data_IF_671427504005
#
_entry.id   IF_671427504005
#
_cell.length_a   1.000
_cell.length_b   1.000
_cell.length_c   1.000
_cell.angle_alpha   90.00
_cell.angle_beta   90.00
_cell.angle_gamma   90.00
#
_symmetry.space_group_name_H-M   'P 1'
#
loop_
_entity.id
_entity.type
_entity.pdbx_description
1 polymer ?
#
# COMPACT_ATOMS: atom_id res chain seq x y z
N UNK A 1 20.30 -22.52 -8.90
CA UNK A 1 20.71 -21.42 -8.87
C UNK A 1 20.89 -20.71 -7.64
N UNK A 2 22.33 -19.94 -7.63
CA UNK A 2 23.04 -19.79 -6.17
C UNK A 2 22.26 -18.31 -5.59
N UNK A 3 21.23 -17.97 -4.69
CA UNK A 3 21.12 -16.88 -4.37
C UNK A 3 22.28 -15.58 -4.25
N UNK A 4 22.20 -14.40 -4.88
CA UNK A 4 23.40 -13.37 -4.09
C UNK A 4 22.84 -12.54 -3.60
N UNK A 5 23.69 -12.50 -2.47
CA UNK A 5 22.99 -11.03 -1.06
C UNK A 5 23.96 -10.22 -1.22
N UNK A 6 23.50 -8.80 -1.60
CA UNK A 6 24.56 -7.62 -1.59
C UNK A 6 24.42 -7.04 -0.42
N UNK A 7 24.66 -6.29 0.23
CA UNK A 7 24.56 -4.92 2.03
C UNK A 7 25.03 -3.97 0.96
N UNK A 8 24.34 -2.73 0.63
CA UNK A 8 24.85 -1.38 0.31
C UNK A 8 23.81 -0.45 1.14
N UNK A 9 24.59 0.48 0.94
CA UNK A 9 23.85 1.98 1.76
C UNK A 9 22.78 2.83 0.29
N UNK A 10 21.54 3.23 0.99
CA UNK A 10 21.37 4.43 -0.11
C UNK A 10 21.67 5.09 -0.94
N UNK A 11 23.00 4.82 -0.88
CA UNK A 11 23.64 6.44 -2.04
C UNK A 11 24.10 5.50 -2.82
N UNK A 12 24.96 3.94 -2.33
CA UNK A 12 25.29 3.18 -3.50
C UNK A 12 24.24 2.49 -3.99
N UNK A 13 22.73 2.10 -3.81
CA UNK A 13 21.71 1.72 -4.08
C UNK A 13 21.48 2.09 -5.72
N UNK A 14 21.57 2.70 -6.12
CA UNK A 14 21.41 3.47 -8.01
C UNK A 14 22.25 2.49 -8.44
N UNK A 15 23.83 2.43 -8.47
CA UNK A 15 24.28 1.83 -9.05
C UNK A 15 24.04 0.27 -9.36
N UNK A 16 24.09 0.03 -7.75
CA UNK A 16 23.90 -2.06 -7.63
C UNK A 16 22.23 -2.17 -8.20
N UNK A 17 21.26 -1.38 -7.76
CA UNK A 17 20.32 -1.87 -8.08
C UNK A 17 20.00 -1.36 -9.99
N UNK A 18 20.72 -0.73 -10.59
CA UNK A 18 20.54 -0.66 -12.24
C UNK A 18 21.28 -1.85 -12.73
N UNK A 19 22.48 -1.56 -12.44
CA UNK A 19 23.26 -3.24 -12.70
C UNK A 19 22.60 -4.25 -12.99
N UNK A 20 22.23 -4.92 -11.63
CA UNK A 20 21.41 -5.91 -11.13
C UNK A 20 19.90 -6.08 -12.33
N UNK A 21 19.17 -4.50 -12.11
CA UNK A 21 18.06 -4.65 -12.99
C UNK A 21 18.62 -4.91 -14.65
N UNK A 22 19.83 -4.46 -15.14
CA UNK A 22 20.39 -4.88 -16.45
C UNK A 22 20.27 -6.47 -16.88
N UNK A 23 20.96 -7.01 -15.92
CA UNK A 23 21.40 -8.61 -15.81
C UNK A 23 19.83 -9.77 -15.48
N UNK A 24 19.27 -9.22 -14.59
CA UNK A 24 18.20 -9.96 -13.95
C UNK A 24 16.88 -10.10 -14.84
N UNK A 25 16.56 -8.69 -15.17
CA UNK A 25 15.30 -8.25 -16.36
C UNK A 25 15.61 -8.27 -17.50
N UNK A 26 17.04 -8.77 -18.05
CA UNK A 26 17.63 -8.27 -19.30
C UNK A 26 16.93 -7.52 -20.62
N UNK A 27 17.01 -5.57 -19.54
CA UNK A 27 17.00 -4.48 -20.24
C UNK A 27 18.02 -4.22 -20.21
N UNK A 28 17.67 -2.69 -21.44
CA UNK A 28 19.04 -1.87 -21.65
C UNK A 28 19.61 -1.08 -20.37
N UNK A 29 20.78 -0.53 -19.97
CA UNK A 29 20.67 0.14 -19.23
C UNK A 29 20.22 1.47 -19.22
N UNK A 30 19.33 2.13 -20.10
CA UNK A 30 18.65 3.43 -19.98
C UNK A 30 17.03 3.06 -19.48
N UNK A 31 17.20 2.19 -19.99
CA UNK A 31 15.51 1.57 -19.40
C UNK A 31 15.69 1.37 -17.41
N UNK A 32 16.97 0.64 -17.46
CA UNK A 32 17.50 0.29 -15.74
C UNK A 32 17.29 1.49 -15.01
N UNK A 33 17.61 2.71 -15.92
CA UNK A 33 17.91 4.12 -15.31
C UNK A 33 17.08 4.77 -15.08
N UNK A 34 15.86 4.75 -16.40
CA UNK A 34 14.67 4.87 -16.24
C UNK A 34 13.58 4.78 -15.30
N UNK A 35 13.88 3.31 -15.17
CA UNK A 35 12.83 2.52 -13.83
C UNK A 35 13.23 3.02 -12.68
N UNK A 36 14.58 3.50 -12.42
CA UNK A 36 14.85 3.61 -11.02
C UNK A 36 14.47 5.08 -10.71
N UNK A 37 14.77 6.06 -11.68
CA UNK A 37 14.90 7.16 -11.92
C UNK A 37 13.04 7.55 -11.68
N UNK A 38 12.25 7.20 -12.04
CA UNK A 38 10.55 7.13 -12.42
C UNK A 38 10.17 6.81 -11.37
N UNK A 39 10.41 5.34 -10.34
CA UNK A 39 9.89 4.38 -9.95
C UNK A 39 10.48 4.56 -8.59
N UNK A 40 11.78 4.32 -8.17
CA UNK A 40 12.59 3.89 -7.37
C UNK A 40 13.41 5.09 -6.07
N UNK A 41 13.89 5.79 -6.93
CA UNK A 41 14.13 7.16 -6.58
C UNK A 41 13.30 7.96 -5.34
N UNK A 42 12.15 8.20 -5.16
CA UNK A 42 11.52 9.12 -4.66
C UNK A 42 11.24 7.89 -3.60
N UNK A 43 10.98 6.43 -3.70
CA UNK A 43 10.77 5.24 -2.89
C UNK A 43 12.19 5.38 -1.73
N UNK A 44 13.31 5.37 -2.12
CA UNK A 44 14.49 5.26 -1.27
C UNK A 44 14.46 6.48 -0.80
N UNK A 45 14.36 7.57 -1.05
CA UNK A 45 14.60 9.13 -0.43
C UNK A 45 14.04 9.05 0.81
N UNK A 46 12.84 8.90 0.49
CA UNK A 46 12.08 8.72 1.79
C UNK A 46 12.29 7.98 3.05
N UNK A 47 13.54 7.28 3.11
CA UNK A 47 14.38 6.26 4.20
C UNK A 47 15.21 7.37 5.06
N UNK A 48 15.38 6.61 6.14
CA UNK A 48 16.43 7.27 6.99
C UNK A 48 18.04 6.88 6.45
N UNK A 49 18.61 7.94 6.83
CA UNK A 49 19.81 7.57 6.74
C UNK A 49 20.51 6.43 7.09
N UNK A 50 20.33 6.01 7.93
CA UNK A 50 20.71 5.03 8.90
C UNK A 50 20.43 3.85 8.31
N UNK A 51 19.32 3.59 7.06
CA UNK A 51 19.04 2.24 7.28
C UNK A 51 19.57 1.53 6.20
N UNK A 52 19.99 0.27 6.23
CA UNK A 52 21.25 -0.51 5.54
C UNK A 52 20.18 -1.19 4.55
N UNK A 53 20.44 -1.79 3.52
CA UNK A 53 19.47 -2.64 2.57
C UNK A 53 20.91 -3.71 1.73
N UNK A 54 19.94 -5.09 1.94
CA UNK A 54 19.98 -5.68 1.68
C UNK A 54 19.15 -6.46 0.17
N UNK A 55 20.20 -7.02 -0.79
CA UNK A 55 19.78 -7.09 -2.09
C UNK A 55 19.74 -8.69 -2.28
N UNK A 56 19.26 -9.25 -2.66
CA UNK A 56 18.83 -10.62 -3.20
C UNK A 56 18.03 -10.85 -4.39
N UNK A 57 19.05 -11.71 -5.03
CA UNK A 57 18.70 -11.75 -6.11
C UNK A 57 19.76 -13.08 -6.93
N UNK A 58 18.63 -13.99 -7.56
CA UNK A 58 17.62 -14.43 -8.58
C UNK A 58 16.40 -14.56 -7.14
N UNK A 59 15.33 -13.94 -6.99
CA UNK A 59 14.53 -13.96 -5.69
C UNK A 59 13.14 -14.40 -6.43
N UNK A 60 12.55 -15.12 -5.93
CA UNK A 60 11.38 -15.81 -5.91
C UNK A 60 9.94 -15.32 -5.05
N UNK A 61 9.24 -14.32 -5.92
CA UNK A 61 7.98 -13.92 -4.97
C UNK A 61 7.00 -14.53 -5.09
N UNK A 62 6.30 -14.97 -4.32
CA UNK A 62 4.99 -15.96 -4.62
C UNK A 62 3.74 -15.12 -5.55
N UNK A 63 3.73 -13.85 -4.91
CA UNK A 63 2.65 -12.53 -5.73
C UNK A 63 2.95 -12.72 -7.25
N UNK A 64 3.79 -12.57 -7.33
CA UNK A 64 4.82 -12.57 -8.91
C UNK A 64 4.60 -13.34 -9.80
N UNK A 65 5.44 -14.72 -8.95
CA UNK A 65 5.65 -15.92 -9.45
C UNK A 65 3.99 -16.53 -10.17
N UNK A 66 2.90 -15.83 -9.35
CA UNK A 66 1.41 -16.73 -9.36
C UNK A 66 0.82 -15.88 -11.03
N UNK A 67 0.91 -14.52 -10.97
CA UNK A 67 0.72 -13.72 -12.44
C UNK A 67 1.94 -14.44 -13.36
N UNK A 68 2.96 -14.86 -12.92
CA UNK A 68 3.62 -14.94 -14.09
C UNK A 68 3.28 -16.15 -14.93
N UNK A 69 2.91 -17.10 -13.89
CA UNK A 69 2.13 -18.29 -14.96
C UNK A 69 0.97 -18.24 -15.41
N UNK A 70 0.16 -17.86 -14.54
CA UNK A 70 -1.28 -17.18 -15.31
C UNK A 70 -1.76 -16.23 -16.04
N UNK A 71 -0.11 -15.66 -16.54
CA UNK A 71 -0.16 -14.77 -18.49
C UNK A 71 0.87 -14.32 -18.47
N UNK A 72 1.94 -13.86 -17.87
CA UNK A 72 3.32 -13.62 -18.45
C UNK A 72 3.54 -14.46 -18.97
N UNK A 73 4.34 -15.66 -18.96
CA UNK A 73 4.53 -16.61 -19.67
C UNK A 73 4.15 -17.04 -20.99
N UNK A 74 2.74 -16.94 -20.68
CA UNK A 74 2.51 -17.08 -22.38
C UNK A 74 2.26 -16.29 -23.10
N UNK A 75 3.22 -14.90 -22.91
CA UNK A 75 3.32 -13.98 -23.82
C UNK A 75 4.40 -13.98 -24.82
N UNK A 76 4.34 -13.70 -26.25
CA UNK A 76 5.48 -13.58 -27.33
C UNK A 76 6.51 -13.10 -26.39
N UNK A 77 6.52 -11.64 -25.85
CA UNK A 77 7.62 -11.02 -25.00
C UNK A 77 8.27 -12.09 -24.32
N UNK A 78 9.36 -12.05 -23.89
CA UNK A 78 9.72 -12.85 -23.02
C UNK A 78 10.04 -12.04 -21.59
N UNK A 79 9.63 -12.52 -20.48
CA UNK A 79 9.59 -11.81 -19.33
C UNK A 79 10.33 -12.87 -18.45
N UNK A 80 10.66 -12.30 -17.59
CA UNK A 80 11.85 -13.02 -16.35
C UNK A 80 10.66 -13.48 -15.43
N UNK A 81 11.18 -14.53 -14.91
CA UNK A 81 10.37 -14.76 -14.04
C UNK A 81 10.83 -15.12 -12.56
N UNK A 82 11.95 -14.59 -12.52
CA UNK A 82 12.38 -13.94 -11.07
C UNK A 82 12.67 -12.43 -10.34
N UNK A 83 12.59 -11.99 -9.87
CA UNK A 83 12.54 -11.13 -9.09
C UNK A 83 13.95 -10.37 -8.07
N UNK A 84 14.20 -8.93 -7.74
CA UNK A 84 14.75 -8.78 -6.86
C UNK A 84 14.05 -8.50 -5.63
N UNK A 85 14.37 -8.63 -4.69
CA UNK A 85 14.28 -8.21 -3.33
C UNK A 85 15.55 -7.06 -2.55
N UNK A 86 14.74 -6.12 -1.76
CA UNK A 86 15.49 -5.01 -1.09
C UNK A 86 15.04 -5.37 -0.16
N UNK A 87 15.86 -5.84 1.51
CA UNK A 87 15.19 -5.36 2.49
C UNK A 87 15.72 -4.48 3.44
N UNK A 88 15.29 -4.36 4.37
CA UNK A 88 15.47 -2.88 5.08
C UNK A 88 16.23 -3.05 6.48
N UNK A 89 17.05 -2.45 6.91
CA UNK A 89 17.78 -3.12 8.57
C UNK A 89 17.69 -1.69 9.04
N UNK A 90 17.41 -0.90 10.27
CA UNK A 90 17.75 0.19 10.68
C UNK A 90 19.37 0.04 11.12
N UNK A 91 20.14 0.65 10.69
CA UNK A 91 21.87 0.57 11.25
C UNK A 91 22.56 -0.60 10.65
N UNK A 92 23.94 -0.72 11.31
CA UNK A 92 24.60 -1.65 10.05
C UNK A 92 24.29 -3.07 9.94
N UNK A 93 24.49 -3.63 9.09
CA UNK A 93 24.31 -5.15 8.70
C UNK A 93 25.85 -5.88 8.18
N UNK A 94 26.08 -6.61 8.94
CA UNK A 94 27.45 -7.46 8.36
C UNK A 94 27.29 -8.68 8.10
N UNK A 95 27.61 -9.57 7.33
CA UNK A 95 27.93 -10.53 6.78
C UNK A 95 27.81 -11.62 8.17
N UNK A 96 28.62 -11.64 8.97
CA UNK A 96 28.50 -12.15 10.24
C UNK A 96 27.09 -12.05 10.73
N UNK A 97 26.38 -11.07 11.16
CA UNK A 97 25.28 -11.20 12.01
C UNK A 97 24.08 -11.84 11.59
N UNK A 98 24.59 -12.42 9.97
CA UNK A 98 23.71 -13.65 10.06
C UNK A 98 23.86 -15.05 10.12
N UNK A 99 25.28 -15.22 10.90
CA UNK A 99 25.47 -16.68 11.22
C UNK A 99 26.25 -16.48 12.70
N UNK A 100 25.45 -15.77 13.40
CA UNK A 100 26.11 -15.84 14.84
C UNK A 100 24.09 -15.85 16.12
N UNK A 101 23.96 -16.20 16.91
CA UNK A 101 23.05 -15.93 17.56
C UNK A 101 22.21 -14.50 18.11
N UNK A 102 23.37 -13.78 18.26
CA UNK A 102 23.39 -12.54 19.10
C UNK A 102 23.09 -11.50 17.57
N UNK A 103 23.36 -11.55 16.78
CA UNK A 103 23.56 -10.82 15.34
C UNK A 103 21.81 -11.27 14.81
N UNK A 104 21.48 -12.61 14.73
CA UNK A 104 20.38 -13.40 14.20
C UNK A 104 19.05 -12.24 15.39
N UNK A 105 19.48 -11.70 16.32
CA UNK A 105 18.34 -11.57 17.51
C UNK A 105 18.50 -10.00 17.36
N UNK A 106 19.52 -9.61 17.21
CA UNK A 106 19.97 -7.81 16.32
C UNK A 106 19.54 -7.38 14.83
N UNK A 107 19.53 -8.51 14.16
CA UNK A 107 19.30 -8.44 12.83
C UNK A 107 16.75 -8.40 13.12
N UNK A 108 16.78 -9.03 13.52
CA UNK A 108 15.23 -9.37 13.81
C UNK A 108 14.58 -8.11 14.44
N UNK A 109 15.05 -7.30 15.29
CA UNK A 109 14.79 -6.14 15.75
C UNK A 109 15.00 -5.45 15.02
N UNK A 110 16.05 -4.63 14.44
CA UNK A 110 16.24 -4.25 12.84
C UNK A 110 15.31 -4.05 12.48
N UNK A 111 14.82 -5.20 11.85
CA UNK A 111 14.16 -5.45 10.11
C UNK A 111 13.36 -4.35 9.85
N UNK A 112 13.30 -3.61 9.17
CA UNK A 112 12.12 -3.00 8.63
C UNK A 112 11.15 -3.41 7.40
N UNK A 113 11.10 -4.55 7.02
CA UNK A 113 10.61 -4.87 5.75
C UNK A 113 11.45 -5.03 4.35
N UNK A 114 10.58 -5.01 3.37
CA UNK A 114 11.52 -5.22 1.87
C UNK A 114 10.18 -4.66 1.17
N UNK A 115 11.12 -4.52 -0.24
CA UNK A 115 10.53 -4.17 -1.69
C UNK A 115 11.09 -5.28 -2.69
N UNK A 116 9.92 -5.67 -3.40
CA UNK A 116 9.94 -7.04 -4.32
C UNK A 116 10.28 -5.83 -5.66
N UNK A 117 11.05 -5.77 -6.25
CA UNK A 117 10.75 -6.04 -7.81
C UNK A 117 11.02 -6.99 -8.41
N UNK A 118 9.94 -6.52 -9.38
CA UNK A 118 9.26 -7.37 -10.77
C UNK A 118 9.78 -7.01 -11.85
N UNK A 119 10.01 -7.92 -12.84
CA UNK A 119 10.93 -7.62 -14.17
C UNK A 119 9.52 -6.72 -14.92
N UNK A 120 8.50 -6.30 -15.17
CA UNK A 120 7.23 -5.85 -15.18
C UNK A 120 7.21 -4.22 -15.75
N UNK A 121 7.98 -4.00 -16.40
CA UNK A 121 8.66 -2.47 -16.91
C UNK A 121 7.26 -1.98 -17.22
N UNK A 122 7.08 -0.30 -17.33
CA UNK A 122 7.94 0.57 -16.46
C UNK A 122 7.24 0.46 -14.81
N UNK A 123 6.25 -0.32 -14.90
CA UNK A 123 6.19 -0.47 -13.03
C UNK A 123 6.33 -1.76 -12.54
N UNK A 124 7.72 -1.26 -11.67
CA UNK A 124 8.51 -2.74 -11.20
C UNK A 124 8.27 -2.92 -9.79
N UNK A 125 7.75 -1.92 -9.19
CA UNK A 125 7.21 -2.20 -7.64
C UNK A 125 6.05 -3.20 -7.42
N UNK A 126 6.40 -4.62 -6.83
CA UNK A 126 5.87 -5.54 -6.75
C UNK A 126 5.36 -5.82 -5.19
N UNK A 127 5.35 -7.19 -4.82
CA UNK A 127 4.86 -6.76 -3.11
C UNK A 127 5.86 -6.34 -2.20
N UNK A 128 5.49 -5.28 -1.60
CA UNK A 128 6.45 -4.82 -0.25
C UNK A 128 5.35 -4.95 0.66
N UNK A 129 6.03 -4.75 1.93
CA UNK A 129 5.69 -4.20 3.06
C UNK A 129 7.35 -3.47 3.98
N UNK A 130 6.68 -2.13 3.85
CA UNK A 130 8.04 -1.41 4.48
C UNK A 130 7.16 -0.59 5.65
N UNK A 131 7.74 -0.94 6.96
CA UNK A 131 7.53 -0.84 8.46
C UNK A 131 7.69 1.44 8.51
N UNK A 132 6.61 1.70 8.60
CA UNK A 132 6.56 3.29 8.75
C UNK A 132 7.84 3.76 9.75
N UNK A 133 8.57 3.02 10.56
CA UNK A 133 9.57 3.51 11.01
C UNK A 133 11.12 3.54 10.09
N UNK A 134 10.88 2.92 9.14
CA UNK A 134 12.07 3.08 8.29
C UNK A 134 12.28 3.96 7.39
N UNK A 135 10.97 5.04 7.87
CA UNK A 135 10.37 6.64 6.76
C UNK A 135 11.57 7.64 7.86
N UNK A 136 11.60 8.37 7.01
CA UNK A 136 12.38 10.15 7.72
C UNK A 136 11.11 10.34 8.72
N UNK A 137 10.18 10.93 8.07
CA UNK A 137 8.30 11.07 8.24
C UNK A 137 7.53 10.11 8.37
N UNK A 138 7.05 9.50 9.42
CA UNK A 138 6.36 8.32 10.51
C UNK A 138 5.62 9.01 11.56
N UNK A 139 5.46 10.29 11.65
CA UNK A 139 4.31 10.94 12.44
C UNK A 139 2.86 10.31 12.13
N UNK A 140 2.22 9.53 12.12
CA UNK A 140 1.00 8.79 12.06
C UNK A 140 0.55 8.00 12.24
N UNK A 141 -0.59 7.02 12.48
CA UNK A 141 -1.22 5.97 12.34
C UNK A 141 -1.52 5.11 11.67
N UNK A 142 -1.13 3.96 11.01
CA UNK A 142 -1.21 3.04 9.88
C UNK A 142 -1.18 1.72 10.63
N UNK A 143 -2.66 1.37 9.64
CA UNK A 143 -2.68 -0.08 10.01
C UNK A 143 -1.73 -1.02 8.92
N UNK A 144 -1.08 -2.22 10.11
CA UNK A 144 0.04 -2.95 9.47
C UNK A 144 -0.69 -4.52 10.41
N UNK A 145 0.02 -5.39 9.29
CA UNK A 145 0.51 -6.82 9.56
C UNK A 145 1.96 -7.69 9.49
N UNK A 146 1.45 -8.53 10.11
CA UNK A 146 3.08 -9.28 9.92
C UNK A 146 3.07 -10.86 8.87
N UNK A 147 4.35 -9.91 8.43
CA UNK A 147 4.47 -11.02 6.96
C UNK A 147 5.72 -11.74 7.25
N UNK A 148 5.90 -13.21 7.59
CA UNK A 148 7.03 -14.13 7.16
C UNK A 148 7.77 -13.51 6.47
N UNK A 149 9.20 -13.56 6.48
CA UNK A 149 10.38 -13.55 5.44
C UNK A 149 11.38 -14.42 5.78
N UNK A 150 12.09 -14.38 4.69
CA UNK A 150 13.62 -14.51 4.86
C UNK A 150 14.99 -13.53 4.42
N UNK A 151 15.90 -13.55 5.12
CA UNK A 151 16.85 -12.75 4.29
C UNK A 151 18.11 -13.41 4.63
N UNK A 152 19.00 -14.32 3.40
CA UNK A 152 20.47 -14.78 3.84
C UNK A 152 20.40 -15.67 4.73
N UNK A 153 19.27 -16.68 4.40
CA UNK A 153 18.42 -17.68 5.40
C UNK A 153 18.58 -17.24 6.53
N UNK A 154 18.12 -16.37 7.24
CA UNK A 154 17.36 -16.17 8.92
C UNK A 154 16.06 -15.69 8.50
N UNK A 155 15.30 -16.06 9.38
CA UNK A 155 13.60 -15.98 9.39
C UNK A 155 13.55 -14.57 10.07
N UNK A 156 12.83 -13.86 9.34
CA UNK A 156 12.46 -12.37 9.94
C UNK A 156 10.99 -12.22 9.75
N UNK A 157 10.36 -11.31 9.82
CA UNK A 157 8.83 -10.71 10.07
C UNK A 157 8.49 -9.13 10.36
N UNK A 158 8.60 -8.87 8.25
CA UNK A 158 8.02 -7.73 8.55
C UNK A 158 6.77 -7.32 8.28
N UNK A 159 6.65 -5.94 9.41
CA UNK A 159 5.76 -5.09 9.95
C UNK A 159 5.58 -3.85 9.28
N UNK A 160 4.32 -4.09 8.48
CA UNK A 160 3.92 -2.54 7.83
C UNK A 160 2.39 -3.26 7.08
N UNK A 161 2.04 -1.93 6.28
CA UNK A 161 0.88 -2.20 5.58
C UNK A 161 1.17 -3.08 3.78
N UNK A 162 0.36 -3.89 3.60
CA UNK A 162 0.98 -4.56 1.91
C UNK A 162 0.32 -4.12 1.41
N UNK A 163 1.91 -2.87 -0.04
CA UNK A 163 1.22 -2.05 -1.40
C UNK A 163 2.07 -2.56 -2.06
N UNK A 164 1.72 -2.51 -3.38
CA UNK A 164 2.45 -2.73 -4.51
C UNK A 164 1.69 -1.76 -5.83
N UNK A 165 2.91 -1.63 -6.45
CA UNK A 165 2.16 -0.73 -7.89
C UNK A 165 1.69 -2.16 -9.15
N UNK A 166 0.46 -1.05 -9.53
CA UNK A 166 -0.06 -1.61 -10.64
C UNK A 166 1.00 -2.14 -11.92
N UNK A 167 0.28 -3.54 -12.10
CA UNK A 167 1.38 -3.73 -13.57
C UNK A 167 0.67 -3.47 -15.49
N UNK A 168 -0.75 -2.73 -14.64
CA UNK A 168 -1.58 -2.61 -16.08
C UNK A 168 -1.78 -4.04 -16.66
N UNK A 169 -1.39 -4.72 -16.62
CA UNK A 169 -1.67 -6.10 -17.40
C UNK A 169 -2.89 -7.17 -16.60
N UNK A 170 -2.21 -7.65 -15.66
CA UNK A 170 -2.72 -8.71 -14.32
C UNK A 170 -3.27 -8.17 -13.26
N UNK A 171 -2.61 -7.04 -12.54
CA UNK A 171 -3.01 -5.59 -11.72
C UNK A 171 -3.27 -4.21 -12.56
N UNK A 172 -3.94 -3.88 -12.22
CA UNK A 172 -4.86 -2.96 -12.16
C UNK A 172 -4.49 -1.85 -10.76
N UNK A 173 -5.54 -0.52 -10.49
CA UNK A 173 -5.22 -0.61 -9.45
C UNK A 173 -6.60 -0.93 -8.36
N UNK A 174 -7.56 -1.03 -9.16
CA UNK A 174 -8.54 -1.78 -8.47
C UNK A 174 -7.99 -3.39 -8.02
N UNK A 175 -7.73 -4.11 -8.71
CA UNK A 175 -7.32 -5.42 -8.34
C UNK A 175 -5.92 -5.43 -7.46
N UNK A 176 -4.93 -4.38 -7.65
CA UNK A 176 -4.32 -4.27 -6.10
C UNK A 176 -4.44 -3.76 -5.08
N UNK A 177 -5.72 -2.83 -5.18
CA UNK A 177 -6.16 -2.69 -3.60
C UNK A 177 -7.03 -3.62 -2.75
N UNK A 178 -7.72 -4.87 -3.82
CA UNK A 178 -8.26 -5.41 -3.07
C UNK A 178 -7.37 -6.49 -2.69
N UNK A 179 -6.22 -6.76 -3.07
CA UNK A 179 -5.14 -7.72 -3.43
C UNK A 179 -4.40 -6.95 -1.61
N UNK A 180 -4.28 -5.88 -1.29
CA UNK A 180 -3.62 -5.09 -0.55
C UNK A 180 -4.32 -5.30 0.51
N UNK A 181 -5.79 -4.99 0.56
CA UNK A 181 -6.45 -4.90 1.54
C UNK A 181 -6.53 -6.74 2.39
N UNK A 182 -7.16 -7.83 1.12
CA UNK A 182 -6.76 -9.41 1.39
C UNK A 182 -5.18 -9.54 2.31
N UNK A 183 -4.07 -9.20 1.39
CA UNK A 183 -2.80 -9.48 2.42
C UNK A 183 -2.81 -8.62 3.81
N UNK A 184 -3.48 -7.75 3.96
CA UNK A 184 -3.42 -7.19 5.13
C UNK A 184 -4.31 -7.55 6.28
N UNK A 185 -5.64 -8.21 6.17
CA UNK A 185 -6.47 -9.11 6.56
C UNK A 185 -5.38 -10.39 6.77
N UNK A 186 -5.30 -11.04 5.77
CA UNK A 186 -4.46 -12.62 6.27
C UNK A 186 -2.86 -12.19 7.18
N UNK A 187 -2.33 -11.15 7.08
CA UNK A 187 -1.04 -10.88 8.13
C UNK A 187 -1.73 -10.43 9.24
N UNK A 188 -2.79 -9.99 9.69
CA UNK A 188 -3.30 -8.97 10.47
C UNK A 188 -3.81 -10.25 11.65
N UNK A 189 -4.79 -11.31 10.68
CA UNK A 189 -5.83 -11.97 11.45
C UNK A 189 -6.21 -13.21 11.35
N UNK A 190 -5.23 -14.38 11.86
CA UNK A 190 -5.50 -15.83 11.40
C UNK A 190 -6.68 -16.60 10.62
N UNK A 191 -8.01 -15.78 10.75
CA UNK A 191 -9.44 -16.58 9.88
C UNK A 191 -9.32 -16.25 8.75
N UNK A 192 -8.30 -15.31 7.75
CA UNK A 192 -8.12 -14.57 6.79
C UNK A 192 -6.87 -15.38 5.64
N UNK A 193 -7.01 -15.29 4.78
CA UNK A 193 -6.22 -15.69 4.35
C UNK A 193 -5.40 -15.09 2.76
N UNK A 194 -4.40 -14.90 2.37
CA UNK A 194 -3.80 -14.11 1.13
C UNK A 194 -4.70 -14.42 -0.06
N UNK A 195 -4.89 -13.89 -0.90
CA UNK A 195 -5.70 -14.23 -2.46
C UNK A 195 -4.62 -13.22 -3.21
N UNK A 196 -4.31 -14.83 -4.32
CA UNK A 196 -3.50 -14.20 -5.17
C UNK A 196 -4.08 -13.84 -6.47
N UNK A 197 -3.44 -13.16 -7.09
CA UNK A 197 -3.54 -12.27 -8.23
C UNK A 197 -4.71 -13.29 -9.33
N UNK A 198 -4.14 -14.30 -10.00
CA UNK A 198 -4.97 -15.78 -10.46
C UNK A 198 -6.59 -15.73 -9.87
N UNK A 199 -6.41 -15.78 -8.54
CA UNK A 199 -7.59 -15.99 -7.70
C UNK A 199 -8.87 -14.80 -8.32
N UNK A 200 -8.14 -13.78 -7.85
CA UNK A 200 -9.04 -12.42 -8.07
C UNK A 200 -9.32 -12.44 -9.12
N UNK A 201 -8.55 -12.87 -10.18
CA UNK A 201 -9.17 -12.38 -12.21
C UNK A 201 -10.24 -13.77 -11.95
N UNK A 202 -9.52 -14.72 -11.69
CA UNK A 202 -10.86 -15.98 -11.82
C UNK A 202 -12.23 -15.31 -11.16
N UNK A 203 -12.16 -15.14 -10.03
CA UNK A 203 -13.40 -15.01 -8.96
C UNK A 203 -14.19 -13.68 -10.31
N UNK A 204 -13.33 -12.64 -10.58
CA UNK A 204 -14.19 -11.76 -11.42
C UNK A 204 -14.69 -12.32 -12.96
N UNK A 205 -13.82 -13.08 -13.38
CA UNK A 205 -14.60 -14.26 -14.54
C UNK A 205 -15.64 -14.39 -14.75
N UNK A 206 -16.20 -14.62 -13.40
CA UNK A 206 -17.23 -15.60 -13.78
C UNK A 206 -18.90 -14.39 -13.51
N UNK A 207 -18.00 -13.39 -13.25
CA UNK A 207 -19.44 -12.08 -13.80
C UNK A 207 -19.36 -11.33 -14.07
N UNK A 208 -18.15 -11.34 -15.27
CA UNK A 208 -17.66 -10.19 -16.53
C UNK A 208 -18.00 -11.10 -17.73
N UNK A 209 -18.88 -10.14 -18.32
CA UNK A 209 -18.53 -9.73 -19.19
C UNK A 209 -17.71 -9.90 -20.53
N UNK A 210 -16.75 -9.14 -19.60
CA UNK A 210 -15.43 -8.35 -20.65
C UNK A 210 -14.41 -8.92 -20.19
N UNK A 211 -13.20 -9.33 -20.88
CA UNK A 211 -11.68 -10.18 -20.64
C UNK A 211 -11.55 -9.10 -19.46
N UNK A 212 -10.71 -10.49 -18.30
CA UNK A 212 -9.75 -10.19 -16.78
C UNK A 212 -8.52 -9.67 -17.20
N UNK A 213 -7.99 -10.34 -18.18
CA UNK A 213 -6.69 -9.86 -18.35
C UNK A 213 -6.43 -9.87 -20.09
N UNK A 214 -5.94 -8.71 -20.63
CA UNK A 214 -4.99 -7.22 -19.67
C UNK A 214 -6.44 -7.20 -19.00
N UNK A 215 -6.54 -6.47 -17.77
CA UNK A 215 -7.89 -5.96 -16.97
C UNK A 215 -7.40 -4.65 -17.36
N UNK A 216 -9.06 -3.74 -17.74
CA UNK A 216 -9.34 -2.58 -18.17
C UNK A 216 -9.63 -1.88 -16.66
N UNK A 217 -9.33 -2.32 -15.62
CA UNK A 217 -9.86 -1.77 -14.27
C UNK A 217 -11.18 -2.40 -14.01
N UNK A 218 -11.82 -2.32 -12.80
CA UNK A 218 -12.74 -2.58 -12.20
C UNK A 218 -13.64 -1.80 -11.82
N UNK A 219 -15.56 -2.14 -11.92
CA UNK A 219 -16.38 -0.61 -10.95
C UNK A 219 -16.21 -1.12 -9.61
N UNK A 220 -17.13 -0.48 -9.00
CA UNK A 220 -17.48 -0.44 -7.39
C UNK A 220 -18.15 -2.07 -7.13
N UNK A 221 -19.07 -2.46 -8.23
CA UNK A 221 -20.05 -3.59 -8.07
C UNK A 221 -18.79 -4.82 -8.32
N UNK A 222 -18.08 -4.74 -9.20
CA UNK A 222 -16.96 -6.09 -9.57
C UNK A 222 -16.35 -5.89 -8.40
N UNK A 223 -15.55 -5.02 -7.49
CA UNK A 223 -15.11 -4.40 -6.47
C UNK A 223 -15.86 -5.19 -5.11
N UNK A 224 -16.87 -4.98 -4.82
CA UNK A 224 -17.69 -5.26 -3.88
C UNK A 224 -18.08 -7.06 -4.00
N UNK A 225 -18.57 -7.14 -4.74
CA UNK A 225 -18.13 -8.81 -5.41
C UNK A 225 -16.98 -9.82 -5.31
N UNK A 226 -16.13 -9.04 -5.35
CA UNK A 226 -14.99 -10.25 -5.45
C UNK A 226 -14.83 -9.88 -3.72
N UNK A 227 -14.97 -9.13 -3.05
CA UNK A 227 -14.60 -8.63 -1.59
C UNK A 227 -15.62 -10.45 -1.06
N UNK A 228 -16.78 -10.06 -1.47
CA UNK A 228 -17.81 -10.66 -0.74
C UNK A 228 -17.60 -12.34 -1.03
N UNK A 229 -17.27 -12.81 -2.05
CA UNK A 229 -16.66 -14.02 -2.28
C UNK A 229 -15.30 -14.34 -1.52
N UNK A 230 -14.82 -13.43 -1.24
CA UNK A 230 -13.62 -13.41 -0.23
C UNK A 230 -13.63 -13.47 0.98
N UNK A 231 -15.05 -13.39 1.41
CA UNK A 231 -15.73 -13.76 2.89
C UNK A 231 -16.27 -12.21 3.80
N UNK A 232 -16.24 -11.54 2.47
CA UNK A 232 -16.64 -9.88 3.41
C UNK A 232 -17.97 -9.43 3.33
N UNK A 233 -18.55 -8.66 4.06
CA UNK A 233 -19.56 -7.95 4.21
C UNK A 233 -19.24 -6.65 3.79
N UNK A 234 -19.70 -6.39 2.30
CA UNK A 234 -19.37 -4.76 1.59
C UNK A 234 -20.43 -4.32 1.63
N UNK A 235 -19.90 -2.89 2.30
CA UNK A 235 -20.96 -2.00 1.84
C UNK A 235 -20.60 -0.21 1.08
N UNK A 236 -21.13 -0.44 -0.21
CA UNK A 236 -20.55 0.83 -0.62
C UNK A 236 -21.48 2.40 -0.19
N UNK A 237 -20.36 3.36 -0.36
CA UNK A 237 -21.22 4.49 -0.20
C UNK A 237 -21.08 5.86 -1.44
N UNK A 238 -21.53 6.37 -1.44
CA UNK A 238 -21.75 7.40 -2.57
C UNK A 238 -21.78 8.96 -1.40
N UNK A 239 -20.72 9.73 -2.20
CA UNK A 239 -20.66 11.27 -1.53
C UNK A 239 -21.74 12.00 -2.25
N UNK A 240 -22.57 11.29 -3.10
CA UNK A 240 -23.76 11.51 -4.16
C UNK A 240 -25.14 11.61 -2.86
N UNK A 241 -25.02 10.89 -2.43
CA UNK A 241 -25.97 10.00 -1.60
C UNK A 241 -25.98 10.38 0.03
N UNK A 242 -25.13 10.98 0.52
CA UNK A 242 -24.64 11.72 1.45
C UNK A 242 -24.75 13.18 2.15
N UNK A 243 -24.80 13.62 3.16
CA UNK A 243 -24.27 15.08 3.20
C UNK A 243 -22.69 15.48 3.32
N UNK A 244 -22.23 16.13 2.68
CA UNK A 244 -20.58 16.31 3.05
C UNK A 244 -20.07 16.05 4.57
N UNK A 245 -21.32 16.54 5.30
CA UNK A 245 -20.31 16.17 7.00
C UNK A 245 -21.08 14.71 7.50
N UNK A 246 -21.86 14.51 6.81
CA UNK A 246 -22.41 12.72 7.44
C UNK A 246 -21.29 11.77 6.43
N UNK A 247 -21.02 11.88 5.29
CA UNK A 247 -19.91 11.38 4.55
C UNK A 247 -18.76 11.50 5.07
N UNK A 248 -18.07 12.50 5.40
CA UNK A 248 -16.68 12.55 6.02
C UNK A 248 -16.71 11.81 7.34
N UNK A 249 -18.18 11.89 8.33
CA UNK A 249 -17.78 11.69 9.76
C UNK A 249 -18.13 9.80 9.39
N UNK A 250 -18.98 9.07 8.64
CA UNK A 250 -18.76 7.83 8.07
C UNK A 250 -17.36 7.27 7.76
N UNK A 251 -16.56 8.18 7.24
CA UNK A 251 -15.40 7.85 6.72
C UNK A 251 -14.09 7.56 7.70
N UNK A 252 -13.82 8.74 8.87
CA UNK A 252 -13.52 9.05 9.79
C UNK A 252 -13.78 7.50 10.63
N UNK A 253 -14.84 7.28 10.97
CA UNK A 253 -15.35 6.24 11.32
C UNK A 253 -14.79 5.09 11.22
N UNK A 254 -14.77 4.36 9.80
CA UNK A 254 -14.38 3.49 9.63
C UNK A 254 -12.99 3.50 9.83
N UNK A 255 -12.30 4.59 9.63
CA UNK A 255 -10.57 4.57 9.64
C UNK A 255 -10.29 4.26 11.02
N UNK A 256 -11.30 5.25 11.78
CA UNK A 256 -10.82 4.72 13.50
C UNK A 256 -11.33 3.44 13.92
N UNK A 257 -12.24 2.55 13.44
CA UNK A 257 -12.22 0.93 13.33
C UNK A 257 -11.09 0.37 13.11
N UNK A 258 -10.02 0.69 12.72
CA UNK A 258 -8.93 -0.11 11.71
C UNK A 258 -9.20 -1.09 11.01
N UNK A 259 -10.24 -0.32 9.80
CA UNK A 259 -10.91 -1.21 8.36
C UNK A 259 -9.94 -0.64 7.40
N UNK A 260 -9.07 -1.07 6.52
CA UNK A 260 -8.57 -0.22 5.38
C UNK A 260 -9.99 0.01 3.98
N UNK A 261 -9.88 1.18 3.97
CA UNK A 261 -11.10 1.71 3.28
C UNK A 261 -10.61 1.36 1.72
N UNK A 262 -11.01 0.95 0.96
CA UNK A 262 -10.85 1.04 -0.46
C UNK A 262 -11.82 2.22 -0.79
N UNK A 263 -10.66 3.79 -1.84
CA UNK A 263 -11.86 4.31 -1.98
C UNK A 263 -11.69 5.01 -3.64
N UNK A 264 -12.71 5.44 -4.07
CA UNK A 264 -12.74 5.43 -5.59
C UNK A 264 -12.91 6.60 -6.10
N UNK A 265 -11.86 7.43 -6.44
CA UNK A 265 -12.17 8.69 -6.86
C UNK A 265 -12.07 8.82 -8.81
N UNK A 266 -13.36 9.70 -8.68
CA UNK A 266 -13.57 10.26 -10.05
C UNK A 266 -13.75 11.31 -10.21
N UNK A 267 -13.18 12.09 -11.53
CA UNK A 267 -13.69 13.42 -12.07
C UNK A 267 -14.39 13.40 -13.13
N UNK A 268 -14.95 11.77 -13.44
CA UNK A 268 -15.80 12.00 -14.48
C UNK A 268 -16.64 13.13 -14.62
N UNK A 269 -17.71 13.12 -13.92
CA UNK A 269 -18.68 13.92 -13.17
C UNK A 269 -18.85 15.55 -13.79
N UNK A 270 -17.46 15.69 -13.86
CA UNK A 270 -17.22 17.08 -13.90
C UNK A 270 -16.54 17.25 -15.60
N UNK A 271 -16.66 16.20 -16.29
CA UNK A 271 -16.23 15.77 -17.68
C UNK A 271 -14.71 15.69 -17.53
N UNK A 272 -14.07 15.15 -16.63
CA UNK A 272 -12.73 14.81 -16.67
C UNK A 272 -12.56 13.10 -16.92
N UNK A 273 -11.33 12.61 -16.93
CA UNK A 273 -10.92 11.57 -17.26
C UNK A 273 -10.50 10.29 -15.96
N UNK A 274 -10.16 10.74 -15.28
CA UNK A 274 -9.83 10.18 -13.67
C UNK A 274 -10.79 8.96 -13.33
N UNK A 275 -10.18 8.14 -13.17
CA UNK A 275 -11.07 7.20 -12.09
C UNK A 275 -9.66 6.40 -11.80
N UNK A 276 -9.64 6.42 -10.26
CA UNK A 276 -8.57 5.42 -9.66
C UNK A 276 -9.04 4.95 -8.41
N UNK A 277 -8.44 3.96 -7.80
CA UNK A 277 -8.71 3.29 -6.44
C UNK A 277 -7.77 3.55 -5.82
N UNK A 278 -7.78 3.71 -4.45
CA UNK A 278 -7.14 4.04 -3.69
C UNK A 278 -7.05 3.39 -2.11
N UNK A 279 -5.71 2.75 -1.31
CA UNK A 279 -6.59 2.24 -0.20
C UNK A 279 -6.02 2.99 1.40
N UNK A 280 -7.07 3.44 1.92
CA UNK A 280 -7.31 4.06 3.01
C UNK A 280 -6.77 3.28 3.76
N UNK A 281 -5.98 3.58 5.01
CA UNK A 281 -5.30 2.52 5.60
C UNK A 281 -4.93 3.81 6.72
N UNK A 282 -5.14 4.91 7.21
CA UNK A 282 -4.39 5.37 8.64
C UNK A 282 -5.09 6.81 8.43
N UNK A 283 -4.26 7.82 9.35
CA UNK A 283 -4.34 9.33 9.81
C UNK A 283 -3.07 9.49 10.47
N UNK A 284 -3.28 11.31 9.67
CA UNK A 284 -2.13 11.98 11.09
C UNK A 284 -2.56 11.78 12.81
N UNK A 285 -1.55 11.89 13.56
CA UNK A 285 -1.69 11.77 14.87
C UNK A 285 -2.64 12.96 15.16
N UNK A 286 -3.47 12.84 16.37
CA UNK A 286 -4.41 13.65 16.80
C UNK A 286 -3.26 14.81 17.90
N UNK A 287 -3.36 15.89 18.13
CA UNK A 287 -2.53 17.06 18.83
C UNK A 287 -3.99 17.26 19.69
N UNK A 288 -3.41 17.67 21.12
CA UNK A 288 -3.72 18.70 21.72
C UNK A 288 -4.57 19.70 21.18
N UNK A 289 -4.19 20.43 20.74
CA UNK A 289 -4.93 21.25 19.77
C UNK A 289 -6.20 20.72 18.29
N UNK A 290 -6.05 20.38 18.20
CA UNK A 290 -7.04 19.29 17.20
C UNK A 290 -8.10 19.19 18.18
N UNK A 291 -8.00 18.84 19.61
CA UNK A 291 -9.05 18.12 20.37
C UNK A 291 -9.23 19.53 21.00
N UNK A 292 -8.73 20.30 20.71
CA UNK A 292 -9.42 22.32 21.62
C UNK A 292 -9.88 22.81 20.61
N UNK A 293 -9.87 22.58 18.83
CA UNK A 293 -10.77 23.40 17.99
C UNK A 293 -11.88 22.46 18.18
N UNK A 294 -12.51 21.77 18.67
CA UNK A 294 -13.48 20.95 18.27
C UNK A 294 -14.72 21.92 18.79
N UNK A 295 -16.13 21.68 17.99
CA UNK A 295 -16.94 22.84 18.57
C UNK A 295 -18.21 21.64 18.90
N UNK A 296 -18.85 21.97 19.84
CA UNK A 296 -19.52 21.24 20.97
C UNK A 296 -21.08 21.11 19.44
N UNK A 297 -21.30 19.46 19.85
CA UNK A 297 -22.34 19.43 18.78
C UNK A 297 -23.85 19.98 19.52
N UNK A 298 -24.70 20.29 18.24
CA UNK A 298 -26.23 20.70 18.44
C UNK A 298 -26.90 19.52 19.10
N UNK A 299 -27.71 19.01 19.91
CA UNK A 299 -28.69 17.94 19.82
C UNK A 299 -29.62 18.62 19.44
N UNK A 300 -30.16 17.36 18.58
CA UNK A 300 -31.44 17.83 17.98
C UNK A 300 -33.01 17.70 18.76
N UNK A 301 -32.44 16.94 19.88
CA UNK A 301 -33.52 16.58 20.86
C UNK A 301 -33.88 17.33 21.66
N UNK A 302 -34.72 18.87 21.62
CA UNK A 302 -34.78 20.02 22.37
C UNK A 302 -35.22 19.54 24.11
N UNK A 303 -35.39 18.49 24.56
CA UNK A 303 -35.66 18.44 25.95
C UNK A 303 -34.18 17.69 26.05
N UNK A 304 -33.31 17.14 25.50
CA UNK A 304 -32.05 17.03 25.99
C UNK A 304 -30.98 18.10 25.56
N UNK A 305 -31.27 19.06 24.67
CA UNK A 305 -30.72 20.13 24.81
C UNK A 305 -30.96 21.08 25.97
N UNK A 306 -31.88 21.09 26.33
CA UNK A 306 -32.15 22.12 27.12
C UNK A 306 -31.28 21.08 28.70
N UNK A 307 -31.55 19.90 28.91
CA UNK A 307 -31.12 19.35 29.92
C UNK A 307 -29.55 19.50 29.85
N UNK A 308 -28.72 19.08 28.96
CA UNK A 308 -27.38 19.52 28.60
C UNK A 308 -27.11 20.93 29.05
N UNK A 309 -27.86 21.53 28.36
CA UNK A 309 -27.41 23.15 28.60
C UNK A 309 -27.40 23.45 30.32
N UNK A 310 -28.81 23.30 31.35
CA UNK A 310 -28.82 23.64 32.48
C UNK A 310 -27.56 22.51 32.89
N UNK A 311 -27.38 21.02 33.13
CA UNK A 311 -25.98 20.53 33.02
C UNK A 311 -24.62 21.31 33.41
N UNK A 312 -24.62 21.86 32.00
CA UNK A 312 -22.94 22.27 31.54
C UNK A 312 -22.32 21.04 30.16
N UNK A 313 -23.62 20.40 30.22
CA UNK A 313 -23.10 19.10 29.35
C UNK A 313 -22.32 19.80 28.04
N UNK A 314 -21.42 19.21 27.39
CA UNK A 314 -20.83 19.38 26.23
C UNK A 314 -20.32 17.84 25.57
N UNK A 315 -20.52 17.78 24.15
CA UNK A 315 -20.33 16.83 23.70
C UNK A 315 -19.56 17.04 22.39
N UNK A 316 -18.65 16.38 22.06
CA UNK A 316 -17.93 16.61 20.97
C UNK A 316 -17.73 15.24 20.20
N UNK A 317 -17.03 15.33 18.70
CA UNK A 317 -17.07 14.27 18.44
C UNK A 317 -15.56 13.91 17.74
N UNK A 318 -14.99 12.38 18.09
CA UNK A 318 -13.42 12.73 17.68
C UNK A 318 -13.67 12.55 15.86
N UNK A 319 -14.49 12.03 14.92
CA UNK A 319 -14.55 12.63 13.85
C UNK A 319 -14.65 13.62 12.99
N UNK A 320 -15.17 14.63 14.13
CA UNK A 320 -15.02 15.80 13.05
C UNK A 320 -13.56 16.86 13.07
N UNK A 321 -12.96 16.13 13.71
CA UNK A 321 -11.45 16.42 13.77
C UNK A 321 -10.74 16.31 12.48
N UNK A 322 -10.31 17.43 11.95
CA UNK A 322 -9.47 18.03 10.65
C UNK A 322 -8.32 16.98 10.30
N UNK A 323 -8.14 15.85 9.78
CA UNK A 323 -7.27 14.68 9.71
C UNK A 323 -6.81 15.07 8.09
N UNK A 324 -5.47 14.25 7.98
CA UNK A 324 -4.75 13.65 6.93
C UNK A 324 -5.10 12.73 7.37
N UNK A 325 -5.45 11.69 6.06
CA UNK A 325 -5.80 10.04 5.93
C UNK A 325 -3.99 9.42 5.16
N UNK A 326 -3.73 8.27 5.50
CA UNK A 326 -3.00 7.70 5.08
C UNK A 326 -3.39 6.84 3.77
N UNK A 327 -2.83 6.89 2.80
CA UNK A 327 -2.68 6.41 1.45
C UNK A 327 -2.03 5.28 1.03
N UNK A 328 -2.01 4.15 0.76
CA UNK A 328 -1.87 3.22 -0.43
C UNK A 328 -2.77 3.76 -1.55
N UNK A 329 -1.26 4.42 -2.80
CA UNK A 329 -2.00 4.49 -3.73
C UNK A 329 -0.91 3.84 -4.78
N UNK A 330 -1.24 3.16 -5.93
CA UNK A 330 -0.31 2.16 -6.89
C UNK A 330 0.38 3.29 -7.67
N UNK A 331 0.68 4.55 -7.76
CA UNK A 331 1.01 5.15 -8.55
C UNK A 331 2.26 5.73 -7.64
N UNK A 332 2.46 5.87 -6.18
CA UNK A 332 3.18 6.17 -5.32
C UNK A 332 3.61 5.03 -4.16
N UNK A 333 5.11 5.64 -3.62
CA UNK A 333 5.45 5.07 -2.41
C UNK A 333 4.14 5.40 -1.54
N UNK A 334 4.25 3.62 -0.92
CA UNK A 334 2.94 3.54 0.41
C UNK A 334 3.27 4.86 1.65
N UNK A 335 2.27 5.12 2.12
CA UNK A 335 2.06 6.09 3.29
C UNK A 335 2.30 7.59 2.00
N UNK A 336 1.11 7.65 1.87
CA UNK A 336 0.86 9.34 1.64
C UNK A 336 0.29 9.69 2.14
N UNK A 337 -0.19 11.00 2.91
CA UNK A 337 -0.64 11.95 3.29
C UNK A 337 -1.71 12.76 2.75
N UNK A 338 -3.34 12.53 2.94
CA UNK A 338 -3.82 13.56 2.14
C UNK A 338 -5.20 14.20 2.68
N UNK A 339 -5.85 15.11 2.81
CA UNK A 339 -6.84 15.71 3.18
C UNK A 339 -8.35 14.92 2.71
N UNK A 340 -8.89 14.81 3.39
CA UNK A 340 -10.64 14.33 3.52
C UNK A 340 -10.55 15.16 1.87
N UNK A 341 -10.71 16.44 2.09
CA UNK A 341 -11.33 17.07 0.93
C UNK A 341 -10.69 17.11 -0.58
N UNK A 342 -9.65 17.04 -0.34
CA UNK A 342 -8.62 16.87 -1.47
C UNK A 342 -7.83 15.71 -1.75
N UNK A 343 -8.42 14.43 -1.44
CA UNK A 343 -7.44 12.48 -1.19
C UNK A 343 -6.83 12.79 -2.28
N UNK A 344 -6.10 13.38 -3.50
CA UNK A 344 -5.05 13.38 -4.54
C UNK A 344 -4.18 14.32 -4.39
N UNK A 345 -4.22 15.04 -2.94
CA UNK A 345 -3.32 16.39 -3.03
C UNK A 345 -1.76 16.48 -3.05
N UNK A 346 -1.56 15.61 -3.30
CA UNK A 346 -0.02 15.02 -3.63
C UNK A 346 0.44 14.36 -4.84
N UNK A 347 -0.73 14.20 -5.87
CA UNK A 347 -0.49 14.37 -7.30
C UNK A 347 0.04 15.88 -7.39
N UNK A 348 1.11 16.51 -8.15
CA UNK A 348 1.61 17.35 -8.75
C UNK A 348 0.88 17.94 -9.73
N UNK A 349 -0.03 16.84 -10.89
CA UNK A 349 -0.87 17.31 -11.88
C UNK A 349 -2.15 18.10 -11.63
N UNK A 350 -2.20 18.89 -12.38
CA UNK A 350 -3.40 19.64 -12.07
C UNK A 350 -4.86 19.04 -12.01
N UNK A 351 -4.95 17.92 -12.86
CA UNK A 351 -6.13 17.37 -13.12
C UNK A 351 -6.73 16.71 -12.15
N UNK A 352 -5.53 16.10 -11.39
CA UNK A 352 -5.98 15.32 -10.38
C UNK A 352 -6.08 16.21 -8.80
N UNK A 353 -6.16 17.50 -9.35
CA UNK A 353 -6.46 18.48 -7.71
C UNK A 353 -7.99 18.98 -7.79
N UNK A 354 -8.58 18.59 -8.89
CA UNK A 354 -10.01 20.01 -9.36
C UNK A 354 -11.22 18.64 -8.55
#
# INVERSE_FOLDING_TARGET
MSITTIVCSPYELKGELTQIMEEEFSISPGMAAEAYDNRLDEYFRRLKEDVQLVIEYPYVDKVYRDSYYAYFSSKRRRYQKDCIRVSLFDGEVLPEHFRSAAGVASLRERYRGFVVLRPTMPNIIGRSVVSPYALQEHRFLSLAGNYQTTVNAVKLVATGFPHASQDTETLTCAETSLWAVMEYFAGRYPEYKPVMPSVITDTLRSRSSFRQIPSEGLNIEQMGFALREFGFGTKAYDAAELSPVSFANLFAVYVESGIPLVVAISDRHRGGRIGHAVVVMGRSETTDADIDDLTAEEEEDGILATLMKKKGICITDNADIKRNFVVADDNYPVYQMAPFATPTAYYENADWKK
#
